data_IF_595277350840
#
_entry.id   IF_595277350840
#
_cell.length_a   1.000
_cell.length_b   1.000
_cell.length_c   1.000
_cell.angle_alpha   90.00
_cell.angle_beta   90.00
_cell.angle_gamma   90.00
#
_symmetry.space_group_name_H-M   'P 1'
#
loop_
_entity.id
_entity.type
_entity.pdbx_description
1 polymer ?
#
# COMPACT_ATOMS: atom_id res chain seq x y z
N UNK A 1 9.22 -0.36 11.36
CA UNK A 1 9.55 -0.52 9.85
C UNK A 1 8.45 -1.20 9.02
N UNK A 2 7.33 -2.12 9.58
CA UNK A 2 6.66 -3.15 9.04
C UNK A 2 5.53 -2.21 7.92
N UNK A 3 5.08 -1.12 8.68
CA UNK A 3 4.21 -0.84 7.65
C UNK A 3 3.68 0.54 6.75
N UNK A 4 5.03 0.91 6.92
CA UNK A 4 5.07 2.05 6.10
C UNK A 4 4.89 2.02 4.44
N UNK A 5 5.36 1.12 4.39
CA UNK A 5 5.64 0.81 2.81
C UNK A 5 3.89 0.25 2.39
N UNK A 6 3.15 0.12 2.87
CA UNK A 6 1.97 -0.70 2.83
C UNK A 6 1.36 0.52 2.74
N UNK A 7 1.63 1.31 3.44
CA UNK A 7 0.37 2.39 3.68
C UNK A 7 0.95 3.56 2.30
N UNK A 8 1.96 3.48 1.81
CA UNK A 8 1.98 4.09 0.74
C UNK A 8 1.58 3.54 -0.80
N UNK A 9 1.52 2.49 -0.60
CA UNK A 9 0.77 1.42 -1.80
C UNK A 9 -0.70 1.62 -1.57
N UNK A 10 -1.75 1.80 -0.77
CA UNK A 10 -2.60 2.09 -0.66
C UNK A 10 -2.76 3.54 -0.99
N UNK A 11 -1.91 4.42 -0.63
CA UNK A 11 -2.24 5.87 -1.25
C UNK A 11 -2.04 6.06 -2.66
N UNK A 12 -1.30 5.15 -2.98
CA UNK A 12 -0.88 5.15 -4.57
C UNK A 12 -2.63 4.94 -5.59
N UNK A 13 -3.46 4.39 -4.36
CA UNK A 13 -4.90 4.69 -5.48
C UNK A 13 -5.31 5.90 -5.54
N UNK A 14 -5.24 6.95 -4.92
CA UNK A 14 -5.34 8.54 -5.18
C UNK A 14 -4.63 9.03 -6.61
N UNK A 15 -3.34 8.41 -6.79
CA UNK A 15 -2.58 9.03 -7.77
C UNK A 15 -2.86 8.02 -9.20
N UNK A 16 -3.63 7.26 -9.02
CA UNK A 16 -3.99 5.99 -10.14
C UNK A 16 -5.19 6.60 -11.12
N UNK A 17 -5.07 6.71 -11.84
CA UNK A 17 -6.29 6.78 -12.99
C UNK A 17 -6.62 5.59 -13.47
N UNK A 18 -8.12 5.21 -13.61
CA UNK A 18 -8.67 3.79 -13.79
C UNK A 18 -8.87 4.12 -15.25
N UNK A 19 -9.40 5.37 -15.44
CA UNK A 19 -9.83 4.93 -17.29
C UNK A 19 -8.79 4.76 -18.32
N UNK A 20 -7.45 5.00 -18.03
CA UNK A 20 -6.66 5.23 -19.09
C UNK A 20 -5.15 3.62 -18.38
N UNK A 21 -5.45 3.08 -17.22
CA UNK A 21 -4.55 2.26 -16.42
C UNK A 21 -3.10 2.86 -16.25
N UNK A 22 -2.86 4.22 -15.27
CA UNK A 22 -1.97 5.30 -15.61
C UNK A 22 -1.89 5.78 -14.13
N UNK A 23 -0.47 5.92 -13.42
CA UNK A 23 0.06 6.17 -11.96
C UNK A 23 0.82 7.83 -12.33
N UNK A 24 0.29 8.71 -11.80
CA UNK A 24 0.86 10.31 -11.55
C UNK A 24 2.34 9.78 -10.93
N UNK A 25 3.68 9.97 -11.66
CA UNK A 25 4.91 9.89 -11.06
C UNK A 25 5.65 11.22 -11.99
N UNK A 26 6.50 11.90 -11.22
CA UNK A 26 7.23 12.73 -11.96
C UNK A 26 6.29 13.86 -12.40
N UNK A 27 4.87 14.22 -11.94
CA UNK A 27 4.79 15.62 -12.46
C UNK A 27 3.36 15.15 -13.70
N UNK A 28 3.61 13.70 -14.45
CA UNK A 28 2.99 13.29 -15.26
C UNK A 28 2.28 11.63 -15.08
N UNK A 29 0.76 11.76 -15.40
CA UNK A 29 0.75 10.41 -15.53
C UNK A 29 1.22 9.47 -16.54
N UNK A 30 1.80 8.29 -16.39
CA UNK A 30 1.92 7.53 -17.21
C UNK A 30 1.53 5.83 -16.96
N UNK A 31 1.87 4.87 -18.30
CA UNK A 31 1.38 3.44 -18.04
C UNK A 31 2.52 2.59 -17.54
N UNK A 32 2.10 1.45 -17.27
CA UNK A 32 3.19 0.33 -16.71
C UNK A 32 4.44 0.59 -17.52
N UNK A 33 4.81 0.89 -18.99
CA UNK A 33 5.84 1.23 -20.14
C UNK A 33 6.67 1.74 -19.27
N UNK A 34 6.25 2.83 -18.61
CA UNK A 34 6.86 4.54 -17.96
C UNK A 34 8.77 3.59 -17.06
N UNK A 35 7.73 2.93 -16.55
CA UNK A 35 8.80 1.51 -15.54
C UNK A 35 9.81 0.89 -16.15
N UNK A 36 9.76 0.59 -17.51
CA UNK A 36 10.63 -0.39 -18.16
C UNK A 36 11.69 -0.87 -17.50
N UNK A 37 12.31 0.32 -17.44
CA UNK A 37 13.74 0.33 -17.27
C UNK A 37 14.14 -0.23 -16.06
N UNK A 38 13.02 -0.56 -14.83
CA UNK A 38 13.62 -1.10 -13.81
C UNK A 38 13.51 -2.76 -13.86
N UNK A 39 13.50 -3.18 -14.92
CA UNK A 39 12.95 -4.58 -15.12
C UNK A 39 12.19 -5.46 -14.03
N UNK A 40 11.41 -4.32 -13.53
CA UNK A 40 10.48 -5.07 -12.40
C UNK A 40 9.04 -5.35 -13.10
N UNK A 41 9.15 -5.83 -14.28
CA UNK A 41 7.23 -5.76 -14.60
C UNK A 41 6.39 -6.71 -14.05
N UNK A 42 6.67 -7.35 -13.08
CA UNK A 42 5.79 -8.41 -12.47
C UNK A 42 5.44 -7.66 -11.22
N UNK A 43 6.42 -7.10 -10.63
CA UNK A 43 5.92 -5.96 -9.26
C UNK A 43 5.21 -4.67 -10.07
N UNK A 44 5.54 -4.28 -10.98
CA UNK A 44 4.69 -2.85 -11.58
C UNK A 44 3.28 -3.27 -11.63
N UNK A 45 2.92 -4.64 -12.51
CA UNK A 45 1.95 -5.17 -13.10
C UNK A 45 1.35 -5.03 -11.40
N UNK A 46 1.77 -5.90 -10.46
CA UNK A 46 0.89 -6.09 -9.67
C UNK A 46 0.76 -5.16 -8.74
N UNK A 47 1.45 -3.90 -8.75
CA UNK A 47 1.20 -2.61 -7.84
C UNK A 47 0.06 -1.82 -8.74
N UNK A 48 -0.01 -2.15 -10.20
CA UNK A 48 -0.96 -1.26 -11.14
C UNK A 48 -2.72 -2.53 -10.91
N UNK A 49 -2.60 -3.50 -10.54
CA UNK A 49 -3.78 -4.48 -10.42
C UNK A 49 -4.91 -4.24 -8.83
N UNK A 50 -3.33 -3.72 -8.16
CA UNK A 50 -3.71 -3.54 -6.70
C UNK A 50 -4.41 -1.83 -6.55
N UNK A 51 -3.54 -1.20 -7.18
CA UNK A 51 -4.45 0.58 -7.07
C UNK A 51 -5.75 0.46 -7.93
N UNK A 52 -6.04 -0.82 -8.70
CA UNK A 52 -7.01 -0.86 -9.69
C UNK A 52 -8.34 -1.39 -8.82
N UNK A 53 -8.12 -2.13 -8.10
CA UNK A 53 -8.60 -2.87 -7.70
C UNK A 53 -9.26 -2.04 -6.53
N UNK A 54 -8.68 -1.05 -5.25
CA UNK A 54 -8.90 -0.26 -4.85
C UNK A 54 -9.62 1.25 -5.19
N UNK A 55 -9.03 1.84 -6.58
CA UNK A 55 -9.43 2.32 -7.01
C UNK A 55 -11.33 2.31 -7.87
N UNK A 56 -11.63 0.73 -7.96
CA UNK A 56 -12.50 0.54 -8.43
C UNK A 56 -13.75 0.73 -6.97
N UNK A 57 -13.09 0.80 -5.64
CA UNK A 57 -13.91 0.45 -4.38
C UNK A 57 -14.64 2.46 -4.48
N UNK A 58 -13.81 3.33 -5.09
CA UNK A 58 -13.81 4.57 -5.05
C UNK A 58 -14.10 5.12 -3.90
N UNK A 59 -12.59 4.93 -2.88
CA UNK A 59 -12.86 5.34 -1.50
C UNK A 59 -12.66 6.80 -1.48
N UNK A 60 -13.48 7.14 -0.27
CA UNK A 60 -13.73 8.69 0.27
C UNK A 60 -11.90 8.79 0.77
N UNK A 61 -12.09 10.28 1.05
CA UNK A 61 -10.37 10.17 1.68
C UNK A 61 -10.62 10.66 3.39
N UNK A 62 -11.69 10.19 3.93
CA UNK A 62 -12.00 8.99 5.11
C UNK A 62 -12.09 8.25 5.18
N UNK A 63 -12.09 6.98 4.32
CA UNK A 63 -12.52 5.91 3.92
C UNK A 63 -10.68 5.37 3.76
N UNK A 64 -9.87 6.26 2.52
CA UNK A 64 -8.34 5.96 2.64
C UNK A 64 -7.68 6.53 4.00
N UNK A 65 -8.24 7.42 4.83
CA UNK A 65 -7.66 7.66 6.36
C UNK A 65 -7.71 6.98 7.02
N UNK A 66 -8.65 6.01 7.34
CA UNK A 66 -9.07 5.25 8.23
C UNK A 66 -8.40 3.31 8.09
N UNK A 67 -8.82 3.47 6.94
CA UNK A 67 -7.59 1.95 6.15
C UNK A 67 -6.47 2.06 5.89
N UNK A 68 -6.09 3.36 6.18
CA UNK A 68 -4.34 3.37 6.31
C UNK A 68 -3.96 3.22 7.73
N UNK A 69 -4.50 3.79 8.52
CA UNK A 69 -4.71 3.89 10.00
C UNK A 69 -4.77 2.32 10.56
N UNK A 70 -5.18 1.64 10.15
CA UNK A 70 -5.75 0.07 10.34
C UNK A 70 -4.77 -1.01 9.70
N UNK A 71 -3.96 -0.06 8.25
CA UNK A 71 -2.81 -1.12 7.67
C UNK A 71 -1.33 -0.87 8.59
N UNK A 72 -1.59 0.28 9.25
CA UNK A 72 -0.64 0.83 10.09
C UNK A 72 -0.67 0.35 11.30
N UNK A 73 -1.60 0.44 11.90
CA UNK A 73 -1.75 -0.27 13.59
C UNK A 73 -2.33 -1.58 13.49
N UNK A 74 -1.35 -2.66 13.62
CA UNK A 74 -1.75 -3.67 12.97
C UNK A 74 -0.89 -5.07 14.44
N UNK A 75 -1.67 -5.38 15.72
CA UNK A 75 -1.44 -5.92 16.28
C UNK A 75 -0.86 -7.58 16.14
N UNK A 76 -0.63 -7.72 14.45
CA UNK A 76 0.05 -9.51 14.34
C UNK A 76 1.29 -9.28 13.47
N UNK A 77 1.93 -7.64 13.93
CA UNK A 77 3.32 -7.46 13.97
C UNK A 77 4.03 -8.20 14.63
N UNK A 78 5.10 -9.09 14.36
CA UNK A 78 6.17 -9.59 14.87
C UNK A 78 7.15 -8.63 15.95
N UNK A 79 7.37 -8.33 17.61
CA UNK A 79 8.61 -8.01 17.83
C UNK A 79 8.07 -6.76 18.74
N UNK A 80 6.54 -6.63 18.83
CA UNK A 80 5.67 -5.94 19.91
C UNK A 80 5.60 -5.88 21.20
N UNK A 81 6.43 -5.12 21.70
CA UNK A 81 6.84 -5.21 23.16
C UNK A 81 5.52 -4.97 23.69
N UNK A 82 4.78 -3.70 23.29
CA UNK A 82 3.37 -3.95 24.25
C UNK A 82 2.13 -4.08 23.09
N UNK A 83 2.07 -5.24 22.89
CA UNK A 83 1.00 -5.88 22.13
C UNK A 83 -0.11 -5.53 22.26
N UNK A 84 -0.84 -5.86 23.60
CA UNK A 84 -2.23 -5.20 24.22
C UNK A 84 -2.86 -3.41 24.15
N UNK A 85 -1.26 -2.55 24.16
CA UNK A 85 -1.78 -1.39 23.38
C UNK A 85 -2.44 -1.17 22.42
N UNK A 86 -1.98 -1.77 21.67
CA UNK A 86 -1.58 -2.23 20.19
C UNK A 86 -2.74 -2.30 19.69
N UNK A 87 -3.50 -3.89 20.27
CA UNK A 87 -4.76 -4.50 20.14
C UNK A 87 -6.24 -3.70 20.44
N UNK A 88 -5.62 -2.87 21.49
CA UNK A 88 -7.11 -1.66 21.85
C UNK A 88 -6.80 -0.69 21.21
N UNK A 89 -6.21 -0.21 20.55
CA UNK A 89 -6.17 1.28 19.42
C UNK A 89 -6.46 0.66 18.24
N UNK A 90 -6.34 -0.72 17.14
CA UNK A 90 -6.81 -1.30 16.71
C UNK A 90 -7.98 -1.82 16.55
N UNK A 91 -8.39 -2.46 17.93
CA UNK A 91 -9.89 -2.71 17.69
C UNK A 91 -10.70 -1.07 17.89
N UNK A 92 -10.24 0.24 18.32
CA UNK A 92 -10.78 1.45 18.67
C UNK A 92 -11.03 2.11 17.07
N UNK A 93 -9.96 1.84 16.20
CA UNK A 93 -9.82 2.14 15.09
C UNK A 93 -10.48 1.19 13.78
N UNK A 94 -10.89 -0.08 14.18
CA UNK A 94 -11.84 -0.72 13.85
C UNK A 94 -13.05 -0.48 14.14
N UNK A 95 -13.53 -0.25 15.13
CA UNK A 95 -15.09 0.45 15.32
C UNK A 95 -15.28 1.64 14.97
N UNK A 96 -14.05 2.86 15.03
CA UNK A 96 -14.54 3.74 14.05
C UNK A 96 -14.66 3.53 12.61
N UNK A 97 -13.83 2.99 11.08
CA UNK A 97 -14.07 2.38 10.21
C UNK A 97 -15.09 2.06 9.80
N UNK A 98 -15.95 1.00 10.66
CA UNK A 98 -16.95 0.15 10.42
C UNK A 98 -18.27 1.43 10.93
N UNK A 99 -18.10 2.29 11.69
CA UNK A 99 -19.27 3.16 11.94
C UNK A 99 -19.12 4.05 10.92
N UNK A 100 -18.38 4.40 10.68
CA UNK A 100 -17.70 5.76 9.51
C UNK A 100 -18.79 4.88 8.22
N UNK A 101 -18.66 3.85 8.03
CA UNK A 101 -19.10 2.94 6.83
C UNK A 101 -20.61 2.88 6.88
N UNK A 102 -21.09 2.32 8.40
CA UNK A 102 -22.37 2.43 8.75
C UNK A 102 -23.10 3.95 8.38
N UNK A 103 -22.71 4.56 8.81
CA UNK A 103 -23.01 6.50 8.74
C UNK A 103 -22.91 6.54 7.48
N UNK A 104 -22.27 5.90 6.39
CA UNK A 104 -22.35 6.91 4.63
C UNK A 104 -23.05 5.84 4.03
N UNK A 105 -23.25 4.85 4.79
CA UNK A 105 -24.17 3.55 3.81
C UNK A 105 -23.27 3.08 3.10
N UNK A 106 -22.23 2.73 3.34
CA UNK A 106 -20.83 1.88 2.55
C UNK A 106 -20.10 0.73 2.92
N UNK A 107 -20.78 0.21 3.79
CA UNK A 107 -20.41 -1.29 4.59
C UNK A 107 -20.03 -2.23 3.55
N UNK A 108 -20.74 -2.56 2.34
CA UNK A 108 -20.42 -3.39 0.99
C UNK A 108 -18.99 -3.61 0.69
N UNK A 109 -18.43 -2.04 0.83
CA UNK A 109 -16.84 -2.16 0.32
C UNK A 109 -16.22 -3.47 1.71
N UNK A 110 -16.55 -3.32 2.69
CA UNK A 110 -15.69 -4.51 3.96
C UNK A 110 -15.18 -6.10 2.79
N UNK A 111 -16.33 -6.52 2.15
CA UNK A 111 -16.54 -7.72 1.53
C UNK A 111 -15.46 -7.64 0.16
N UNK A 112 -15.17 -6.74 -0.64
CA UNK A 112 -14.34 -6.24 -1.62
C UNK A 112 -13.18 -5.39 -0.96
N UNK A 113 -12.66 -5.32 0.18
CA UNK A 113 -11.66 -5.17 1.00
C UNK A 113 -10.26 -6.29 0.11
N UNK A 114 -8.76 -5.54 -0.15
CA UNK A 114 -8.28 -6.44 -0.21
C UNK A 114 -7.72 -7.91 0.82
N UNK A 115 -7.55 -8.82 0.50
CA UNK A 115 -7.24 -9.75 1.59
C UNK A 115 -5.76 -9.44 2.83
N UNK A 116 -5.20 -9.68 3.78
CA UNK A 116 -4.53 -8.82 4.77
C UNK A 116 -3.31 -9.33 4.52
N UNK A 117 -3.13 -10.57 3.42
CA UNK A 117 -1.94 -11.31 3.05
C UNK A 117 -1.01 -10.34 1.74
N UNK A 118 -2.39 -9.48 0.59
CA UNK A 118 -2.09 -9.13 -0.20
C UNK A 118 -0.39 -7.57 -0.12
N UNK A 119 -0.82 -7.04 0.48
CA UNK A 119 0.52 -5.62 0.84
C UNK A 119 1.68 -6.07 1.18
N UNK A 120 1.53 -7.43 2.42
CA UNK A 120 2.14 -8.06 2.86
C UNK A 120 3.24 -8.50 1.80
N UNK A 121 2.48 -9.34 0.24
CA UNK A 121 3.29 -9.57 -0.72
C UNK A 121 3.77 -9.09 -1.97
N UNK A 122 2.90 -7.90 -2.17
CA UNK A 122 3.65 -6.83 -3.02
C UNK A 122 4.84 -6.19 -1.75
N UNK A 123 4.99 -5.57 -0.91
CA UNK A 123 6.17 -5.11 0.24
C UNK A 123 7.11 -6.11 -0.23
N UNK A 124 6.71 -7.29 0.40
CA UNK A 124 7.51 -8.83 -0.55
C UNK A 124 8.70 -8.94 -1.38
N UNK A 125 7.60 -8.78 -2.52
CA UNK A 125 8.44 -8.81 -4.16
C UNK A 125 8.99 -7.56 -4.07
N UNK A 126 8.55 -6.19 -3.44
CA UNK A 126 9.49 -5.09 -3.46
C UNK A 126 10.98 -5.11 -3.23
N UNK A 127 10.93 -5.56 -1.44
CA UNK A 127 11.97 -5.59 -1.28
C UNK A 127 13.49 -6.61 -1.51
N UNK A 128 12.50 -7.84 -2.49
CA UNK A 128 13.34 -8.92 -3.20
C UNK A 128 13.92 -8.30 -4.15
N UNK A 129 13.00 -7.62 -5.21
CA UNK A 129 13.68 -6.82 -5.86
C UNK A 129 15.01 -6.08 -5.74
N UNK A 130 14.72 -5.04 -4.47
CA UNK A 130 15.46 -3.83 -4.38
C UNK A 130 17.00 -4.65 -3.92
N UNK A 131 17.01 -6.10 -3.36
CA UNK A 131 18.08 -6.80 -2.81
C UNK A 131 18.50 -7.40 -3.78
N UNK A 132 18.27 -7.93 -5.04
CA UNK A 132 18.29 -8.29 -6.39
C UNK A 132 19.23 -7.28 -6.67
N UNK A 133 18.38 -5.72 -6.83
CA UNK A 133 19.34 -4.53 -7.21
C UNK A 133 20.80 -3.93 -6.53
N UNK A 134 20.63 -4.42 -5.30
CA UNK A 134 21.61 -3.92 -4.75
C UNK A 134 22.74 -4.49 -4.76
N UNK A 135 22.86 -6.29 -5.07
CA UNK A 135 23.51 -6.84 -5.15
C UNK A 135 24.57 -6.99 -6.79
N UNK A 136 23.52 -6.31 -7.80
CA UNK A 136 24.25 -5.97 -8.86
C UNK A 136 24.81 -4.48 -9.12
N UNK A 137 24.30 -3.56 -8.32
CA UNK A 137 25.06 -2.57 -7.85
C UNK A 137 25.34 -1.46 -6.84
N UNK A 138 26.31 -2.46 -5.81
CA UNK A 138 26.15 -2.12 -4.49
C UNK A 138 26.41 -0.79 -4.09
N UNK A 139 27.67 -0.24 -4.88
CA UNK A 139 27.88 0.97 -5.24
C UNK A 139 26.46 2.35 -5.40
N UNK A 140 25.79 1.97 -5.93
CA UNK A 140 24.52 3.23 -6.52
C UNK A 140 24.07 3.07 -5.48
N UNK A 141 23.91 1.71 -5.01
CA UNK A 141 22.64 2.00 -3.10
C UNK A 141 23.81 2.80 -2.08
N UNK A 142 24.78 2.21 -1.98
CA UNK A 142 25.61 2.82 -1.24
C UNK A 142 25.96 4.47 -1.38
N UNK A 143 26.07 4.79 -2.61
CA UNK A 143 26.41 6.52 -2.63
C UNK A 143 24.59 7.19 -3.31
N UNK A 144 23.98 6.61 -3.81
CA UNK A 144 23.10 7.76 -4.19
C UNK A 144 21.55 7.04 -4.04
N UNK A 145 21.24 6.19 -2.91
CA UNK A 145 20.03 5.83 -2.76
C UNK A 145 20.02 6.49 -0.93
N UNK A 146 18.30 7.34 -0.95
CA UNK A 146 18.36 8.21 0.25
C UNK A 146 18.27 7.39 1.86
N UNK A 147 19.52 8.24 2.27
CA UNK A 147 19.56 7.69 3.93
C UNK A 147 17.65 7.68 4.30
N UNK A 148 17.48 6.88 5.30
CA UNK A 148 15.84 6.53 5.66
C UNK A 148 16.10 6.94 7.37
#
# INVERSE_FOLDING_TARGET
KAGAMEVVLVRMCRAYNADNDTVFFEGKYGGVELFRALGCSELISSIFDFSRSLSALRFSEDEIALYTALVLINANRPGLQEKRKVEQLQCNLELAFHHHLCKTHRQGILAKLPPKGKLRSLCSQHVEKLQTFQHLHPIVVQAAFPPL
#
